data_IF_533312695912
#
_entry.id   IF_533312695912
#
_cell.length_a   1.000
_cell.length_b   1.000
_cell.length_c   1.000
_cell.angle_alpha   90.00
_cell.angle_beta   90.00
_cell.angle_gamma   90.00
#
_symmetry.space_group_name_H-M   'P 1'
#
loop_
_entity.id
_entity.type
_entity.pdbx_description
1 polymer ?
#
# COMPACT_ATOMS: atom_id res chain seq x y z
N UNK A 1 -25.66 35.34 5.26
CA UNK A 1 -25.10 35.37 3.78
C UNK A 1 -23.47 35.79 3.32
N UNK A 2 -22.68 35.86 4.76
CA UNK A 2 -21.52 35.64 4.96
C UNK A 2 -20.76 34.07 5.01
N UNK A 3 -21.05 33.11 5.66
CA UNK A 3 -20.64 31.84 5.91
C UNK A 3 -21.22 31.13 4.10
N UNK A 4 -22.15 31.23 3.88
CA UNK A 4 -22.04 30.81 2.18
C UNK A 4 -21.03 31.29 1.08
N UNK A 5 -20.66 32.32 1.63
CA UNK A 5 -19.62 32.48 0.53
C UNK A 5 -18.51 32.43 0.71
N UNK A 6 -17.90 32.00 2.15
CA UNK A 6 -16.65 31.37 2.65
C UNK A 6 -16.62 30.04 1.81
N UNK A 7 -17.53 28.98 2.24
CA UNK A 7 -17.71 27.76 1.84
C UNK A 7 -17.99 27.82 0.61
N UNK A 8 -18.48 28.74 -0.36
CA UNK A 8 -18.11 28.83 -1.89
C UNK A 8 -16.27 28.65 -2.05
N UNK A 9 -16.13 29.62 -1.51
CA UNK A 9 -14.47 30.14 -1.70
C UNK A 9 -13.54 28.38 -1.23
N UNK A 10 -14.20 27.83 0.12
CA UNK A 10 -12.94 26.85 0.56
C UNK A 10 -13.50 25.46 -0.84
N UNK A 11 -14.54 25.59 -0.95
CA UNK A 11 -15.00 24.59 -1.79
C UNK A 11 -14.45 24.79 -3.51
N UNK A 12 -14.50 26.01 -3.69
CA UNK A 12 -13.76 26.12 -5.10
C UNK A 12 -12.33 26.05 -5.06
N UNK A 13 -11.55 25.96 -3.92
CA UNK A 13 -9.73 26.06 -3.90
C UNK A 13 -9.29 24.24 -3.38
N UNK A 14 -10.94 23.32 -2.96
CA UNK A 14 -10.65 21.62 -2.96
C UNK A 14 -10.97 21.92 -4.05
N UNK A 15 -11.54 21.99 -5.11
CA UNK A 15 -12.06 21.55 -6.64
C UNK A 15 -10.63 21.66 -7.46
N UNK A 16 -10.12 22.96 -7.15
CA UNK A 16 -9.58 23.04 -8.01
C UNK A 16 -8.02 22.56 -7.83
N UNK A 17 -7.51 22.59 -6.39
CA UNK A 17 -6.68 21.39 -5.87
C UNK A 17 -6.41 20.12 -6.40
N UNK A 18 -7.71 19.29 -6.20
CA UNK A 18 -8.19 18.02 -6.88
C UNK A 18 -7.91 18.05 -8.17
N UNK A 19 -8.44 19.32 -9.15
CA UNK A 19 -8.26 18.94 -10.63
C UNK A 19 -6.81 19.32 -10.84
N UNK A 20 -6.24 19.64 -9.89
CA UNK A 20 -4.77 20.04 -10.35
C UNK A 20 -3.69 17.96 -9.95
N UNK A 21 -4.29 17.65 -8.54
CA UNK A 21 -3.18 16.78 -8.56
C UNK A 21 -4.08 15.40 -8.76
N UNK A 22 -4.83 15.48 -9.57
CA UNK A 22 -5.24 14.28 -10.31
C UNK A 22 -5.24 14.23 -11.73
N UNK A 23 -4.58 15.72 -11.96
CA UNK A 23 -4.13 16.01 -13.18
C UNK A 23 -3.24 14.97 -14.14
N UNK A 24 -3.20 14.65 -15.69
CA UNK A 24 -2.33 13.79 -16.16
C UNK A 24 -1.08 14.29 -15.86
N UNK A 25 -1.01 15.72 -15.28
CA UNK A 25 0.90 15.82 -15.26
C UNK A 25 1.12 15.46 -13.64
N UNK A 26 0.35 15.84 -12.76
CA UNK A 26 1.02 15.61 -11.47
C UNK A 26 0.28 14.36 -10.88
N UNK A 27 -0.55 13.12 -11.66
CA UNK A 27 -0.86 12.00 -11.07
C UNK A 27 0.33 10.91 -10.13
N UNK A 28 1.35 11.41 -11.27
CA UNK A 28 2.50 10.00 -10.34
C UNK A 28 2.87 10.37 -9.10
N UNK A 29 3.33 11.99 -9.00
CA UNK A 29 3.97 12.62 -7.84
C UNK A 29 2.96 12.58 -6.69
N UNK A 30 1.20 12.85 -6.86
CA UNK A 30 -0.16 12.48 -6.11
C UNK A 30 -0.16 11.45 -5.57
N UNK A 31 -0.20 9.86 -6.53
CA UNK A 31 0.24 8.66 -6.49
C UNK A 31 1.08 8.35 -5.10
N UNK A 32 2.26 8.64 -5.77
CA UNK A 32 3.45 8.52 -4.96
C UNK A 32 3.32 9.07 -3.49
N UNK A 33 2.91 10.34 -3.39
CA UNK A 33 2.95 10.58 -1.78
C UNK A 33 1.66 10.54 -1.20
N UNK A 34 0.73 10.05 -2.06
CA UNK A 34 -0.32 8.88 -1.07
C UNK A 34 0.37 8.06 -0.54
N UNK A 35 0.70 7.07 -1.55
CA UNK A 35 1.16 5.69 -0.79
C UNK A 35 2.40 5.79 0.11
N UNK A 36 3.54 6.70 -0.28
CA UNK A 36 4.22 6.81 1.41
C UNK A 36 3.58 7.60 2.22
N UNK A 37 2.73 8.19 2.48
CA UNK A 37 2.32 9.00 3.65
C UNK A 37 1.08 7.75 4.44
N UNK A 38 0.24 7.02 3.17
CA UNK A 38 -0.66 5.89 4.14
C UNK A 38 0.20 4.61 4.48
N UNK A 39 1.56 4.21 4.01
CA UNK A 39 2.12 3.41 4.58
C UNK A 39 2.79 3.85 6.09
N UNK A 40 3.17 5.01 5.87
CA UNK A 40 3.84 5.86 7.28
C UNK A 40 2.47 5.74 8.20
N UNK A 41 1.37 6.21 7.43
CA UNK A 41 0.63 5.65 8.77
C UNK A 41 0.10 4.31 9.38
N UNK A 42 0.17 3.71 8.22
CA UNK A 42 -0.54 1.89 8.91
C UNK A 42 0.91 1.52 9.68
N UNK A 43 2.15 2.13 9.53
CA UNK A 43 3.44 1.66 10.52
C UNK A 43 3.22 2.25 12.16
N UNK A 44 2.78 3.63 11.69
CA UNK A 44 2.54 4.42 13.30
C UNK A 44 0.93 3.92 13.52
N UNK A 45 -0.05 3.43 13.40
CA UNK A 45 -1.55 2.73 13.87
C UNK A 45 -0.70 1.25 14.76
N UNK A 46 0.26 0.72 14.04
CA UNK A 46 0.51 -0.63 14.13
C UNK A 46 1.94 -0.62 15.65
N UNK A 47 2.30 0.60 15.22
CA UNK A 47 3.57 0.07 16.45
C UNK A 47 2.39 1.11 17.36
N UNK A 48 1.94 1.88 17.28
CA UNK A 48 0.33 2.24 18.56
C UNK A 48 0.05 0.78 18.87
N UNK A 49 -0.31 0.18 18.56
CA UNK A 49 -0.67 -1.26 18.77
C UNK A 49 -0.17 -2.24 19.29
N UNK A 50 1.11 -2.24 19.09
CA UNK A 50 2.59 -3.03 19.84
C UNK A 50 2.86 -2.54 20.93
N UNK A 51 2.62 -1.27 21.12
CA UNK A 51 2.72 -0.57 22.78
C UNK A 51 1.73 -0.53 23.42
N UNK A 52 0.56 -0.62 22.90
CA UNK A 52 -0.70 -1.32 23.43
C UNK A 52 -0.36 -2.34 24.26
N UNK A 53 -0.12 -3.35 23.20
CA UNK A 53 0.10 -4.60 23.96
C UNK A 53 1.48 -4.77 24.89
N UNK A 54 2.29 -4.01 25.01
CA UNK A 54 3.62 -4.10 25.65
C UNK A 54 4.92 -4.30 25.12
N UNK A 55 4.52 -4.87 24.20
CA UNK A 55 5.80 -5.82 22.89
C UNK A 55 6.40 -4.17 22.38
N UNK A 56 6.31 -3.13 22.58
CA UNK A 56 7.75 -2.21 22.14
C UNK A 56 7.22 -1.11 22.99
N UNK A 57 8.44 -0.47 23.67
CA UNK A 57 8.31 0.47 24.78
C UNK A 57 8.23 2.12 24.12
N UNK A 58 8.70 1.84 22.69
CA UNK A 58 9.00 3.31 22.52
C UNK A 58 8.52 3.35 20.95
N UNK A 59 8.41 4.47 20.05
CA UNK A 59 8.48 4.57 18.56
C UNK A 59 9.32 4.69 17.92
N UNK A 60 9.29 4.07 16.68
CA UNK A 60 10.42 3.80 16.35
C UNK A 60 10.72 4.59 14.72
N UNK A 61 10.57 5.91 14.45
CA UNK A 61 10.57 6.56 13.10
C UNK A 61 11.46 6.25 12.02
N UNK A 62 12.47 5.55 12.48
CA UNK A 62 12.95 5.14 11.49
C UNK A 62 12.51 3.98 11.05
N UNK A 63 11.76 3.22 11.45
CA UNK A 63 10.89 1.98 10.80
C UNK A 63 9.54 2.58 9.97
N UNK A 64 8.92 3.36 10.42
CA UNK A 64 7.67 4.33 9.90
C UNK A 64 8.52 5.13 8.22
N UNK A 65 9.84 5.70 8.55
CA UNK A 65 10.25 6.19 7.06
C UNK A 65 11.05 4.57 6.76
N UNK A 66 11.11 3.77 6.94
CA UNK A 66 11.07 2.61 6.03
C UNK A 66 10.08 2.24 5.66
N UNK A 67 9.09 2.04 6.36
CA UNK A 67 7.46 1.88 5.80
C UNK A 67 7.39 2.80 4.69
N UNK A 68 7.32 4.14 4.73
CA UNK A 68 6.78 4.90 3.87
C UNK A 68 7.78 4.77 2.36
N UNK A 69 8.68 4.65 2.61
CA UNK A 69 9.56 4.51 1.45
C UNK A 69 9.24 2.91 0.54
N UNK A 70 9.12 2.05 1.23
CA UNK A 70 8.73 0.79 0.50
C UNK A 70 7.27 0.87 0.58
N UNK A 71 6.11 1.87 0.82
CA UNK A 71 4.77 2.68 -0.23
C UNK A 71 5.87 2.97 -1.36
N UNK A 72 6.01 3.81 -1.11
CA UNK A 72 7.03 4.54 -2.29
C UNK A 72 6.86 3.87 -3.70
N UNK A 73 7.79 2.63 -3.05
CA UNK A 73 8.52 1.43 -4.50
C UNK A 73 7.53 1.19 -5.04
N UNK A 74 6.39 0.09 -3.76
CA UNK A 74 5.24 -0.27 -4.81
C UNK A 74 4.14 0.90 -5.49
N UNK A 75 4.25 2.01 -4.74
CA UNK A 75 3.02 2.91 -5.36
C UNK A 75 3.45 3.49 -6.69
N UNK A 76 5.02 3.39 -7.13
CA UNK A 76 5.59 3.34 -8.24
C UNK A 76 5.00 2.37 -9.10
N UNK A 77 5.00 1.39 -9.20
CA UNK A 77 4.72 -0.11 -9.77
C UNK A 77 3.33 -0.17 -9.94
N UNK A 78 2.65 0.29 -8.67
CA UNK A 78 1.08 0.19 -9.18
C UNK A 78 0.58 1.42 -9.73
N UNK A 79 1.13 2.36 -9.77
CA UNK A 79 0.67 3.69 -10.71
C UNK A 79 1.22 3.06 -12.34
N UNK A 80 1.99 2.85 -12.66
CA UNK A 80 2.17 2.10 -14.02
C UNK A 80 1.09 0.90 -14.25
N UNK A 81 1.15 -0.19 -13.64
CA UNK A 81 0.79 -1.15 -13.53
C UNK A 81 -0.97 -0.87 -14.06
N UNK A 82 -1.82 -0.26 -13.36
CA UNK A 82 -2.79 0.28 -13.30
C UNK A 82 -3.26 1.33 -14.82
N UNK A 83 -1.97 1.94 -15.29
CA UNK A 83 -1.94 2.05 -16.44
C UNK A 83 -2.01 1.75 -17.67
N UNK A 84 -1.01 0.89 -17.37
CA UNK A 84 -0.64 -0.77 -18.56
C UNK A 84 -2.17 -1.59 -18.53
N UNK A 85 -2.78 -1.73 -17.72
CA UNK A 85 -3.77 -2.46 -17.60
C UNK A 85 -5.27 -1.92 -18.18
N UNK A 86 -5.25 -0.31 -18.07
CA UNK A 86 -6.41 0.45 -18.40
C UNK A 86 -5.60 0.34 -20.35
N UNK A 87 -4.52 0.67 -20.92
CA UNK A 87 -4.25 0.60 -22.17
C UNK A 87 -4.98 -0.44 -22.91
N UNK A 88 -4.64 -1.57 -22.06
CA UNK A 88 -4.56 -2.93 -22.92
C UNK A 88 -5.70 -3.43 -22.46
N UNK A 89 -6.70 -3.18 -21.70
CA UNK A 89 -8.20 -3.51 -21.35
C UNK A 89 -9.01 -2.54 -20.81
N UNK A 90 -9.53 -1.74 -21.68
CA UNK A 90 -9.92 -0.50 -21.59
C UNK A 90 -11.99 -0.98 -21.21
N UNK A 91 -12.28 -2.18 -21.52
CA UNK A 91 -13.31 -2.18 -21.07
C UNK A 91 -14.15 -2.15 -19.58
N UNK A 92 -15.06 -2.17 -19.50
CA UNK A 92 -15.60 -2.46 -17.84
C UNK A 92 -16.54 -4.04 -17.80
N UNK A 93 -16.57 -4.80 -18.59
CA UNK A 93 -17.40 -5.64 -18.66
C UNK A 93 -16.58 -7.14 -17.49
N UNK A 94 -17.49 -7.90 -17.03
CA UNK A 94 -17.08 -8.34 -15.91
C UNK A 94 -15.86 -9.54 -16.32
N UNK A 95 -16.11 -9.93 -17.53
CA UNK A 95 -14.92 -11.01 -17.99
C UNK A 95 -13.84 -10.31 -17.90
N UNK A 96 -13.66 -8.48 -18.59
CA UNK A 96 -12.12 -8.12 -18.44
C UNK A 96 -12.00 -7.32 -17.01
N UNK A 97 -12.74 -7.36 -16.23
CA UNK A 97 -12.61 -6.82 -14.82
C UNK A 97 -11.84 -8.00 -14.52
N UNK A 98 -12.31 -9.64 -14.47
CA UNK A 98 -11.79 -10.44 -13.89
C UNK A 98 -10.05 -11.21 -14.47
N UNK A 99 -10.36 -10.96 -15.68
CA UNK A 99 -9.35 -10.49 -16.48
C UNK A 99 -7.88 -10.02 -15.55
N UNK A 100 -8.31 -8.44 -15.44
CA UNK A 100 -7.23 -7.76 -14.65
C UNK A 100 -6.74 -7.95 -13.24
N UNK A 101 -7.92 -8.40 -12.69
CA UNK A 101 -7.63 -8.82 -11.42
C UNK A 101 -6.65 -10.27 -11.42
N UNK A 102 -6.83 -11.23 -12.04
CA UNK A 102 -6.31 -12.83 -12.50
C UNK A 102 -4.65 -11.98 -12.83
N UNK A 103 -4.61 -11.14 -13.47
CA UNK A 103 -3.42 -10.51 -13.86
C UNK A 103 -2.41 -9.75 -12.43
N UNK A 104 -2.92 -9.05 -12.24
CA UNK A 104 -2.78 -8.12 -10.58
C UNK A 104 -2.58 -9.41 -9.99
N UNK A 105 -2.83 -9.96 -9.55
CA UNK A 105 -2.90 -11.49 -8.37
C UNK A 105 -1.42 -12.43 -8.77
N UNK A 106 -1.36 -12.58 -10.04
CA UNK A 106 -0.56 -13.68 -10.74
C UNK A 106 1.00 -12.93 -10.92
N UNK A 107 0.63 -11.92 -11.50
CA UNK A 107 1.95 -11.27 -12.07
C UNK A 107 2.11 -10.10 -11.53
N UNK A 108 1.33 -9.00 -10.77
CA UNK A 108 1.90 -7.84 -10.26
C UNK A 108 1.88 -8.15 -8.73
N UNK A 109 1.22 -8.63 -7.95
CA UNK A 109 1.45 -8.99 -6.91
C UNK A 109 2.45 -10.07 -6.01
N UNK A 110 3.02 -11.05 -6.97
CA UNK A 110 4.61 -11.60 -6.96
C UNK A 110 5.45 -10.10 -6.89
N UNK A 111 5.51 -9.62 -7.82
CA UNK A 111 6.17 -8.23 -7.85
C UNK A 111 6.27 -7.33 -6.98
N UNK A 112 5.13 -7.04 -6.48
CA UNK A 112 4.71 -5.71 -6.01
C UNK A 112 5.71 -6.32 -3.87
N UNK A 113 5.82 -7.78 -3.75
CA UNK A 113 5.78 -8.06 -2.89
C UNK A 113 7.59 -8.62 -2.40
N UNK A 114 8.40 -8.53 -4.12
CA UNK A 114 9.56 -8.36 -4.29
C UNK A 114 10.61 -7.33 -4.52
N UNK A 115 9.68 -6.37 -4.75
CA UNK A 115 9.99 -4.61 -4.70
C UNK A 115 10.25 -4.40 -2.90
N UNK A 116 8.85 -4.74 -2.43
CA UNK A 116 8.76 -4.67 -0.84
C UNK A 116 10.02 -5.09 -0.19
N UNK A 117 10.03 -6.28 -0.60
CA UNK A 117 11.33 -6.62 0.47
C UNK A 117 12.76 -6.43 -0.18
N UNK A 118 13.14 -6.32 -1.20
CA UNK A 118 14.36 -5.30 -1.85
C UNK A 118 14.64 -4.16 -1.05
N UNK A 119 13.53 -3.45 -1.03
CA UNK A 119 13.78 -1.85 -0.84
C UNK A 119 13.59 -2.07 0.85
N UNK A 120 12.71 -2.94 1.67
CA UNK A 120 13.21 -3.08 2.67
C UNK A 120 14.88 -3.38 2.84
N UNK A 121 15.17 -4.60 2.57
CA UNK A 121 16.18 -5.16 2.98
C UNK A 121 17.68 -4.22 2.44
N UNK A 122 17.57 -3.41 1.55
CA UNK A 122 18.54 -2.92 1.27
C UNK A 122 18.41 -1.08 2.36
N UNK A 123 17.20 -0.66 2.91
CA UNK A 123 17.31 0.43 3.59
C UNK A 123 17.67 -0.12 5.28
N UNK A 124 17.44 -1.61 5.47
CA UNK A 124 17.55 -1.77 6.57
C UNK A 124 19.20 -2.59 6.64
N UNK A 125 19.87 -2.56 5.83
CA UNK A 125 21.28 -3.38 5.26
C UNK A 125 21.54 -4.40 5.94
N UNK A 126 20.30 -5.39 5.53
CA UNK A 126 20.46 -6.60 5.64
C UNK A 126 21.43 -7.62 4.83
N UNK A 127 21.71 -8.46 5.43
CA UNK A 127 23.06 -8.99 4.57
C UNK A 127 21.50 -10.47 3.56
N UNK A 128 22.75 -11.00 2.39
CA UNK A 128 22.16 -11.74 1.87
C UNK A 128 21.48 -13.15 2.49
N UNK A 129 22.17 -13.70 3.45
CA UNK A 129 21.51 -14.71 4.20
C UNK A 129 20.43 -14.14 4.52
N UNK A 130 19.77 -12.96 5.74
CA UNK A 130 18.92 -12.14 6.36
C UNK A 130 17.76 -12.13 5.32
N UNK A 131 18.36 -11.64 4.31
CA UNK A 131 17.26 -11.25 3.41
C UNK A 131 16.45 -12.40 2.87
N UNK A 132 17.22 -13.40 2.72
CA UNK A 132 16.84 -14.82 2.05
C UNK A 132 15.87 -15.58 2.97
N UNK A 133 16.79 -15.82 4.13
CA UNK A 133 15.52 -16.34 4.91
C UNK A 133 13.86 -15.71 5.43
N UNK A 134 14.35 -13.67 5.65
CA UNK A 134 13.09 -13.10 5.33
C UNK A 134 12.34 -13.61 4.23
N UNK A 135 12.05 -13.53 3.11
CA UNK A 135 11.75 -13.64 1.88
C UNK A 135 10.84 -14.89 2.20
N UNK A 136 11.68 -16.11 2.20
CA UNK A 136 10.99 -17.17 2.43
C UNK A 136 10.13 -17.48 3.38
N UNK A 137 10.31 -16.93 4.23
CA UNK A 137 9.55 -16.84 5.53
C UNK A 137 7.98 -16.21 5.77
N UNK A 138 8.50 -15.52 5.14
CA UNK A 138 7.11 -13.64 5.02
C UNK A 138 6.80 -13.82 3.46
N UNK A 139 7.49 -13.84 2.44
CA UNK A 139 6.79 -13.64 1.15
C UNK A 139 5.39 -14.55 0.61
N UNK A 140 6.02 -15.73 0.94
CA UNK A 140 4.46 -16.52 1.02
C UNK A 140 3.25 -16.12 1.75
N UNK A 141 3.46 -15.72 2.79
CA UNK A 141 2.49 -15.31 3.98
C UNK A 141 2.08 -14.17 3.26
N UNK A 142 2.52 -12.96 2.96
CA UNK A 142 2.23 -11.73 2.44
C UNK A 142 1.39 -12.09 1.00
N UNK A 143 1.75 -13.22 0.28
CA UNK A 143 0.84 -13.66 -1.06
C UNK A 143 -0.17 -14.46 -0.81
N UNK A 144 -0.28 -15.22 0.12
CA UNK A 144 -1.69 -15.52 0.25
C UNK A 144 -2.70 -14.47 0.94
N UNK A 145 -2.05 -13.65 2.12
CA UNK A 145 -2.94 -12.59 2.73
C UNK A 145 -3.28 -11.92 1.11
N UNK A 146 -2.71 -11.43 0.40
CA UNK A 146 -3.05 -10.50 -0.73
C UNK A 146 -4.44 -11.30 -1.31
N UNK A 147 -4.55 -12.82 -1.78
CA UNK A 147 -5.36 -13.18 -2.40
C UNK A 147 -6.48 -13.16 -1.53
N UNK A 148 -6.78 -13.19 -0.27
CA UNK A 148 -7.68 -12.93 0.65
C UNK A 148 -8.38 -11.69 0.79
N UNK A 149 -7.65 -10.47 0.21
CA UNK A 149 -8.31 -9.07 0.90
C UNK A 149 -7.91 -8.70 -0.60
N UNK A 150 -7.80 -8.86 -1.80
CA UNK A 150 -7.33 -7.87 -2.98
C UNK A 150 -8.34 -8.48 -4.17
N UNK A 151 -8.41 -9.19 -4.26
CA UNK A 151 -9.03 -9.95 -5.57
C UNK A 151 -11.17 -9.15 -5.13
N UNK A 152 -11.60 -9.03 -4.05
CA UNK A 152 -12.54 -7.88 -3.85
C UNK A 152 -12.36 -6.77 -3.83
N UNK A 153 -11.15 -6.02 -3.26
CA UNK A 153 -11.27 -4.57 -3.40
C UNK A 153 -11.15 -4.34 -4.74
N UNK A 154 -10.10 -5.26 -5.55
CA UNK A 154 -9.50 -5.03 -7.26
C UNK A 154 -10.79 -4.94 -7.84
N UNK A 155 -11.83 -5.90 -7.85
CA UNK A 155 -13.47 -5.79 -8.35
C UNK A 155 -13.79 -4.91 -8.51
N UNK A 156 -13.70 -3.95 -7.25
CA UNK A 156 -14.76 -2.54 -7.12
C UNK A 156 -13.57 -1.21 -7.71
N UNK A 157 -12.06 -1.48 -7.54
CA UNK A 157 -11.28 -0.64 -7.84
C UNK A 157 -11.89 -0.60 -9.74
N UNK A 158 -11.52 -1.84 -10.50
CA UNK A 158 -11.73 -1.96 -11.97
C UNK A 158 -12.80 -1.80 -12.21
N UNK A 159 -14.37 -2.35 -11.42
CA UNK A 159 -15.43 -2.05 -12.29
C UNK A 159 -16.06 -0.79 -11.74
N UNK A 160 -15.99 -0.10 -11.05
CA UNK A 160 -16.54 0.93 -10.67
C UNK A 160 -15.69 2.56 -10.80
N UNK A 161 -14.35 2.09 -9.84
CA UNK A 161 -13.48 3.38 -9.77
C UNK A 161 -12.93 3.73 -11.31
N UNK A 162 -12.99 5.08 -11.26
CA UNK A 162 -12.53 6.12 -12.51
C UNK A 162 -11.19 5.74 -12.83
N UNK A 163 -10.27 5.90 -14.01
CA UNK A 163 -8.73 5.24 -13.86
C UNK A 163 -8.05 6.28 -12.80
N UNK A 164 -8.64 7.17 -13.25
CA UNK A 164 -7.43 8.58 -12.46
C UNK A 164 -7.74 8.33 -10.85
N UNK A 165 -8.40 7.62 -10.79
CA UNK A 165 -8.58 7.51 -8.86
C UNK A 165 -8.41 6.28 -8.46
N UNK A 166 -8.18 4.97 -9.03
CA UNK A 166 -7.83 3.77 -8.48
C UNK A 166 -6.93 3.56 -7.77
N UNK A 167 -5.89 4.21 -8.33
CA UNK A 167 -4.37 4.34 -6.96
C UNK A 167 -4.64 5.07 -5.61
N UNK A 168 -5.87 5.77 -5.79
CA UNK A 168 -6.08 6.69 -4.72
C UNK A 168 -7.24 5.79 -3.46
N UNK A 169 -7.58 4.90 -4.33
CA UNK A 169 -9.00 3.74 -4.16
C UNK A 169 -8.21 3.13 -3.61
N UNK A 170 -7.39 2.04 -4.34
CA UNK A 170 -6.10 1.24 -3.59
C UNK A 170 -5.51 1.46 -2.03
N UNK A 171 -5.05 2.89 -2.57
CA UNK A 171 -3.96 3.06 -1.20
C UNK A 171 -4.99 3.32 0.42
N UNK A 172 -6.52 3.81 -0.26
CA UNK A 172 -7.34 3.73 1.01
C UNK A 172 -7.71 2.58 1.58
N UNK A 173 -7.74 1.28 0.68
CA UNK A 173 -7.77 0.10 1.24
C UNK A 173 -6.28 -0.39 1.54
N UNK A 174 -5.28 -0.24 1.29
CA UNK A 174 -3.96 -0.28 1.36
C UNK A 174 -3.88 0.03 2.94
N UNK A 175 -4.15 0.61 3.76
CA UNK A 175 -4.59 1.41 5.12
C UNK A 175 -4.37 -0.13 6.07
N UNK A 176 -5.41 -0.85 6.30
CA UNK A 176 -5.64 -1.78 6.52
C UNK A 176 -4.41 -2.81 6.79
N UNK A 177 -4.02 -3.14 5.05
CA UNK A 177 -2.90 -4.07 4.29
C UNK A 177 -1.57 -3.31 5.26
N UNK A 178 -1.28 -2.01 5.57
CA UNK A 178 -0.25 -1.21 5.71
C UNK A 178 -0.16 -1.47 7.11
N UNK A 179 -1.33 -1.94 7.93
CA UNK A 179 -0.75 -2.70 9.51
C UNK A 179 -0.58 -3.97 9.77
N UNK A 180 -1.35 -4.65 8.64
CA UNK A 180 -0.92 -6.23 8.69
C UNK A 180 0.73 -6.24 8.37
N UNK A 181 1.23 -5.46 7.21
CA UNK A 181 2.64 -5.82 6.44
C UNK A 181 3.25 -5.18 7.50
N UNK A 182 3.06 -4.01 8.22
CA UNK A 182 3.95 -3.55 9.25
C UNK A 182 4.07 -4.65 10.48
N UNK A 183 3.20 -5.28 10.91
CA UNK A 183 3.52 -6.34 11.78
C UNK A 183 3.86 -7.43 11.90
N UNK A 184 3.83 -7.86 10.15
CA UNK A 184 4.22 -9.39 9.68
C UNK A 184 6.14 -8.98 9.28
N UNK A 185 5.94 -7.63 9.13
CA UNK A 185 7.28 -7.34 8.53
C UNK A 185 8.44 -7.50 10.13
N UNK A 186 7.98 -6.73 11.36
CA UNK A 186 8.19 -6.51 12.45
C UNK A 186 8.24 -6.99 13.29
N UNK A 187 7.33 -8.84 13.39
CA UNK A 187 7.60 -9.76 14.07
C UNK A 187 8.44 -10.63 14.26
N UNK A 188 8.71 -10.81 15.65
CA UNK A 188 9.63 -11.38 16.02
C UNK A 188 9.59 -12.71 15.74
N UNK A 189 10.62 -13.71 15.42
CA UNK A 189 10.69 -15.28 15.37
C UNK A 189 10.04 -15.58 16.73
N UNK A 190 9.32 -16.39 17.10
CA UNK A 190 9.03 -16.67 18.85
C UNK A 190 10.73 -17.86 19.07
N UNK A 191 11.46 -17.05 19.82
CA UNK A 191 12.40 -17.29 21.12
C UNK A 191 11.31 -19.12 21.23
N UNK A 192 12.35 -20.32 21.02
CA UNK A 192 11.92 -21.35 21.61
C UNK A 192 12.81 -21.48 23.26
N UNK A 193 12.35 -20.34 23.88
CA UNK A 193 12.88 -20.10 25.20
C UNK A 193 11.32 -19.37 26.58
N UNK A 194 9.72 -19.36 25.90
CA UNK A 194 9.19 -19.60 26.74
C UNK A 194 8.38 -20.41 26.87
N UNK A 195 8.84 -21.46 28.00
CA UNK A 195 7.61 -22.44 28.22
C UNK A 195 6.50 -21.59 28.97
N UNK A 196 5.40 -22.17 28.29
CA UNK A 196 4.17 -21.65 28.49
C UNK A 196 4.00 -21.68 29.47
N UNK A 197 3.80 -20.01 30.77
CA UNK A 197 3.21 -19.66 31.70
C UNK A 197 1.46 -19.95 31.71
#
# INVERSE_FOLDING_TARGET
MFCRARWRRVLQGLNRWHSVAFSKRYLLYTNLGISFSLSMVGDTMEQSYERYLGEIDAWNGTRTLRMGLGGLTVGLVCHYWYQYLDYRYPDRTIRTVMRKILLDQVICSPFYITVFFITMGLLERQSWQEFREEVMEKALVLYVAEWTFWPAAQFINFFLIKPRYRVFYDNSMSLGYDIYTSGLKYRKKPSLENPVK
#
